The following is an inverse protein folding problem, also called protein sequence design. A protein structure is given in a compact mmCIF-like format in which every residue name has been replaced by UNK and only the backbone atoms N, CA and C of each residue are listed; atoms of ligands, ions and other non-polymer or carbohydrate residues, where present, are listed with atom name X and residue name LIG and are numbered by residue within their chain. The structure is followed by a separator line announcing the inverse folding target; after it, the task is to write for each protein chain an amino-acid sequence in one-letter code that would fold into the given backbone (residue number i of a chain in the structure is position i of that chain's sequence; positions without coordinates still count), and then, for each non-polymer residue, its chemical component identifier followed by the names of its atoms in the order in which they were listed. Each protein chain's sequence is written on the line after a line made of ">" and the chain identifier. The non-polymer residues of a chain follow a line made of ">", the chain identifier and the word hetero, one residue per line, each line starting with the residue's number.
data_IF_893898713421
#
_entry.id   IF_893898713421
#
_cell.length_a   1.000
_cell.length_b   1.000
_cell.length_c   1.000
_cell.angle_alpha   90.00
_cell.angle_beta   90.00
_cell.angle_gamma   90.00
#
_symmetry.space_group_name_H-M   'P 1'
#
loop_
_entity.id
_entity.type
_entity.pdbx_description
1 polymer ?
#
# COMPACT_ATOMS: atom_id res chain seq x y z
N UNK A 1 -48.05 -46.25 52.05
CA UNK A 1 -48.77 -44.90 52.29
C UNK A 1 -47.79 -44.22 50.92
N UNK A 2 -48.47 -43.73 49.91
CA UNK A 2 -47.86 -42.62 48.86
C UNK A 2 -46.26 -42.62 48.23
N UNK A 3 -46.34 -42.29 46.96
CA UNK A 3 -46.90 -42.11 46.32
C UNK A 3 -46.33 -41.77 44.88
N UNK A 4 -46.60 -42.29 43.69
CA UNK A 4 -46.09 -41.37 42.44
C UNK A 4 -44.92 -41.20 41.63
N UNK A 5 -44.49 -42.23 40.90
CA UNK A 5 -44.23 -41.91 39.06
C UNK A 5 -44.22 -40.97 38.73
N UNK A 6 -43.83 -40.26 37.40
CA UNK A 6 -42.97 -40.81 36.49
C UNK A 6 -42.06 -40.02 35.80
N UNK A 7 -41.04 -40.10 34.74
CA UNK A 7 -41.08 -39.80 33.18
C UNK A 7 -39.98 -40.30 33.14
N UNK A 8 -39.46 -41.13 31.99
CA UNK A 8 -39.07 -41.61 30.94
C UNK A 8 -38.24 -40.88 29.83
N UNK A 9 -37.79 -41.75 29.06
CA UNK A 9 -37.29 -42.79 28.65
C UNK A 9 -35.93 -42.82 27.42
N UNK A 10 -35.34 -44.44 27.63
CA UNK A 10 -34.86 -44.61 26.55
C UNK A 10 -34.03 -43.75 25.54
N UNK A 11 -32.25 -44.42 25.15
CA UNK A 11 -32.03 -45.82 24.86
C UNK A 11 -31.91 -45.82 23.18
N UNK A 12 -31.45 -46.65 22.19
CA UNK A 12 -30.17 -47.77 22.73
C UNK A 12 -29.12 -47.65 21.16
N UNK A 13 -28.32 -47.48 21.35
CA UNK A 13 -27.56 -49.02 20.50
C UNK A 13 -27.36 -49.26 19.64
N UNK A 14 -25.97 -49.80 19.18
CA UNK A 14 -25.52 -50.51 18.12
C UNK A 14 -23.97 -50.04 17.50
N UNK A 15 -23.34 -50.64 16.58
CA UNK A 15 -22.21 -52.08 17.02
C UNK A 15 -21.95 -52.23 15.92
N UNK A 16 -20.52 -53.26 15.78
CA UNK A 16 -19.37 -53.60 14.77
C UNK A 16 -18.26 -52.53 14.36
N UNK A 17 -17.16 -53.08 13.80
CA UNK A 17 -16.39 -54.81 13.83
C UNK A 17 -15.02 -54.40 12.54
N UNK A 18 -13.95 -54.60 12.92
CA UNK A 18 -13.02 -55.12 12.16
C UNK A 18 -12.58 -55.15 10.78
N UNK A 19 -11.48 -55.31 10.50
CA UNK A 19 -10.62 -55.97 9.63
C UNK A 19 -10.26 -55.45 7.95
N UNK A 20 -8.73 -55.11 7.51
CA UNK A 20 -7.88 -55.85 6.55
C UNK A 20 -7.87 -55.26 5.01
N UNK A 21 -6.67 -54.61 4.89
CA UNK A 21 -5.95 -55.10 3.89
C UNK A 21 -5.83 -55.06 2.16
N UNK A 22 -5.79 -55.23 0.98
CA UNK A 22 -4.95 -54.89 -0.15
C UNK A 22 -5.16 -54.33 -1.07
N UNK A 23 -4.14 -53.17 -1.83
CA UNK A 23 -3.77 -53.09 -2.93
C UNK A 23 -4.87 -52.97 -4.49
N UNK A 24 -4.96 -52.11 -4.99
CA UNK A 24 -4.18 -51.37 -6.54
C UNK A 24 -5.47 -52.05 -7.49
N UNK A 25 -6.26 -51.31 -8.12
CA UNK A 25 -6.02 -50.43 -9.91
C UNK A 25 -6.76 -50.25 -10.63
N UNK A 26 -6.57 -49.25 -11.00
CA UNK A 26 -7.72 -48.51 -12.67
C UNK A 26 -8.45 -47.23 -12.28
N UNK A 27 -7.77 -45.90 -12.70
CA UNK A 27 -8.09 -44.85 -13.15
C UNK A 27 -9.28 -45.19 -14.31
N UNK A 28 -10.63 -44.58 -14.26
CA UNK A 28 -10.41 -43.06 -15.61
C UNK A 28 -11.51 -41.84 -14.61
N UNK A 29 -11.07 -40.46 -15.71
CA UNK A 29 -11.21 -39.61 -15.39
C UNK A 29 -12.78 -39.22 -15.27
N UNK A 30 -13.37 -38.23 -14.81
CA UNK A 30 -13.91 -37.04 -14.57
C UNK A 30 -14.28 -36.31 -13.26
N UNK A 31 -14.58 -35.30 -13.64
CA UNK A 31 -15.22 -34.11 -12.46
C UNK A 31 -15.39 -33.85 -10.76
N UNK A 32 -14.64 -32.65 -10.89
CA UNK A 32 -15.12 -31.34 -10.17
C UNK A 32 -15.13 -31.43 -8.56
N UNK A 33 -13.79 -30.47 -8.13
CA UNK A 33 -13.97 -29.89 -7.07
C UNK A 33 -14.10 -30.28 -5.38
N UNK A 34 -12.67 -29.69 -4.78
CA UNK A 34 -12.94 -28.54 -3.48
C UNK A 34 -11.32 -28.75 -3.10
N UNK A 35 -11.30 -27.43 -2.67
CA UNK A 35 -9.79 -26.71 -2.27
C UNK A 35 -9.79 -27.25 -0.71
N UNK A 36 -8.86 -27.57 -0.03
CA UNK A 36 -7.32 -26.36 -0.12
C UNK A 36 -6.00 -26.49 0.15
N UNK A 37 -5.45 -25.82 -0.20
CA UNK A 37 -3.85 -25.97 -0.07
C UNK A 37 -2.81 -25.00 -0.35
N UNK A 38 -2.04 -24.22 0.61
CA UNK A 38 -0.77 -23.73 0.91
C UNK A 38 0.08 -24.48 0.13
N UNK A 39 1.07 -23.15 -0.12
CA UNK A 39 2.29 -23.48 -0.73
C UNK A 39 2.13 -22.67 -2.26
N UNK A 40 3.32 -22.19 -2.72
CA UNK A 40 4.46 -21.56 -2.33
C UNK A 40 4.73 -19.89 -2.66
N UNK A 41 4.84 -19.43 -1.61
CA UNK A 41 5.90 -17.82 -2.06
C UNK A 41 7.15 -18.51 -2.50
N UNK A 42 7.30 -18.83 -3.87
CA UNK A 42 8.56 -18.54 -4.03
C UNK A 42 8.88 -16.81 -4.05
N UNK A 43 9.54 -16.71 -3.37
CA UNK A 43 10.30 -15.44 -2.80
C UNK A 43 11.89 -15.33 -3.68
N UNK A 44 11.20 -14.73 -5.01
CA UNK A 44 12.37 -13.98 -6.11
C UNK A 44 12.65 -12.85 -5.35
N UNK A 45 13.54 -12.48 -5.20
CA UNK A 45 14.45 -11.70 -4.53
C UNK A 45 14.90 -10.78 -5.76
N UNK A 46 15.23 -9.78 -5.90
CA UNK A 46 14.63 -8.52 -6.70
C UNK A 46 15.80 -8.71 -8.58
N UNK A 47 14.74 -8.59 -8.58
CA UNK A 47 14.56 -8.27 -10.50
C UNK A 47 15.22 -7.27 -10.69
N UNK A 48 16.31 -6.45 -10.61
CA UNK A 48 16.78 -4.72 -10.66
C UNK A 48 15.60 -3.95 -11.44
N UNK A 49 15.47 -2.58 -11.24
CA UNK A 49 14.49 -2.17 -11.90
C UNK A 49 14.04 -2.60 -13.41
N UNK A 50 13.15 -2.50 -13.89
CA UNK A 50 12.56 -3.02 -14.99
C UNK A 50 12.69 -2.07 -15.95
N UNK A 51 13.54 -1.72 -17.10
CA UNK A 51 14.28 -0.44 -18.04
C UNK A 51 13.87 -1.15 -19.10
N UNK A 52 13.46 -0.39 -20.27
CA UNK A 52 13.25 -0.35 -21.29
C UNK A 52 12.57 0.87 -21.96
N UNK A 53 11.95 -0.08 -23.56
CA UNK A 53 11.72 1.24 -24.62
C UNK A 53 10.29 1.05 -24.37
N UNK A 54 9.07 1.63 -24.38
CA UNK A 54 7.98 1.44 -24.34
C UNK A 54 6.92 1.54 -26.14
N UNK A 55 6.69 -0.02 -25.86
CA UNK A 55 6.13 -0.07 -27.36
C UNK A 55 4.68 0.28 -26.98
N UNK A 56 4.25 -0.02 -25.83
CA UNK A 56 2.86 0.19 -26.10
C UNK A 56 2.44 0.84 -24.91
N UNK A 57 1.52 2.57 -25.17
CA UNK A 57 0.65 2.46 -23.80
C UNK A 57 -1.06 2.43 -23.74
N UNK A 58 -1.20 1.90 -22.55
CA UNK A 58 -2.80 2.02 -22.47
C UNK A 58 -3.18 2.68 -21.26
N UNK A 59 -4.04 3.84 -21.59
CA UNK A 59 -4.41 4.34 -20.41
C UNK A 59 -5.52 4.20 -19.71
N UNK A 60 -5.72 3.78 -18.56
CA UNK A 60 -6.94 3.25 -17.54
C UNK A 60 -6.88 4.01 -16.58
N UNK A 61 -7.76 4.78 -15.87
CA UNK A 61 -7.10 5.54 -14.61
C UNK A 61 -7.82 4.50 -13.25
N UNK A 62 -7.02 4.35 -12.62
CA UNK A 62 -5.88 5.51 -12.21
C UNK A 62 -4.48 5.06 -12.59
N UNK A 63 -4.30 4.01 -13.85
CA UNK A 63 -3.12 3.85 -14.15
C UNK A 63 -3.01 3.90 -15.34
N UNK A 64 -1.32 4.03 -16.44
CA UNK A 64 -0.96 3.92 -17.58
C UNK A 64 -0.12 1.94 -17.39
N UNK A 65 -0.36 1.40 -18.14
CA UNK A 65 -0.50 0.30 -18.57
C UNK A 65 0.80 0.22 -19.69
N UNK A 66 2.06 -0.03 -19.81
CA UNK A 66 3.30 0.27 -20.49
C UNK A 66 3.51 -0.94 -20.85
N UNK A 67 3.70 -1.64 -22.24
CA UNK A 67 4.45 -2.87 -23.32
C UNK A 67 5.94 -1.89 -23.14
N UNK A 68 6.64 -2.57 -22.20
CA UNK A 68 7.88 -2.51 -22.45
C UNK A 68 8.74 -3.42 -22.68
N UNK A 69 9.93 -2.85 -23.72
CA UNK A 69 10.54 -3.90 -24.14
C UNK A 69 12.19 -3.92 -23.61
N UNK A 70 12.87 -4.91 -22.67
CA UNK A 70 13.54 -4.75 -21.78
C UNK A 70 14.82 -5.96 -22.84
N UNK A 71 16.00 -5.86 -22.16
CA UNK A 71 17.05 -7.09 -22.75
C UNK A 71 16.56 -8.35 -22.47
N UNK A 72 15.14 -8.45 -21.59
CA UNK A 72 14.66 -10.20 -21.24
C UNK A 72 13.61 -10.20 -22.02
N UNK A 73 13.19 -9.55 -22.43
CA UNK A 73 11.91 -9.62 -23.00
C UNK A 73 10.82 -8.18 -23.25
N UNK A 74 9.48 -8.54 -23.67
CA UNK A 74 8.72 -8.25 -23.49
C UNK A 74 7.46 -8.12 -22.56
N UNK A 75 7.46 -7.14 -21.59
CA UNK A 75 6.91 -6.99 -20.70
C UNK A 75 5.65 -6.32 -20.16
N UNK A 76 4.79 -6.29 -19.74
CA UNK A 76 3.69 -5.15 -18.98
C UNK A 76 4.17 -5.18 -18.12
N UNK A 77 3.67 -3.46 -17.52
CA UNK A 77 4.08 -2.53 -16.68
C UNK A 77 2.78 -1.68 -16.54
N UNK A 78 2.26 -2.07 -15.11
CA UNK A 78 1.24 -0.93 -14.66
C UNK A 78 1.86 -0.15 -13.38
N UNK A 79 1.83 1.25 -14.24
CA UNK A 79 2.32 2.50 -13.73
C UNK A 79 0.98 3.53 -13.42
N UNK A 80 0.96 4.46 -12.47
CA UNK A 80 0.58 5.56 -11.81
C UNK A 80 0.15 6.08 -13.32
N UNK A 81 -0.85 6.75 -13.96
CA UNK A 81 -1.13 7.44 -15.14
C UNK A 81 -0.11 8.40 -15.02
N UNK A 82 0.44 8.36 -16.47
CA UNK A 82 2.07 8.84 -16.44
C UNK A 82 1.71 9.48 -17.86
N UNK A 83 2.25 10.74 -17.92
CA UNK A 83 2.65 11.74 -20.02
C UNK A 83 3.53 10.92 -20.63
N UNK A 84 4.33 9.48 -20.27
CA UNK A 84 4.55 9.06 -21.17
C UNK A 84 5.00 8.66 -22.50
N UNK A 85 5.09 8.89 -23.49
CA UNK A 85 4.76 8.38 -24.95
C UNK A 85 5.33 6.75 -25.31
N UNK A 86 5.01 6.05 -26.75
CA UNK A 86 5.37 5.07 -27.22
C UNK A 86 6.50 5.39 -27.81
N UNK A 87 7.65 5.17 -27.53
CA UNK A 87 8.95 5.08 -28.24
C UNK A 87 10.41 5.72 -26.70
N UNK A 88 9.87 5.95 -25.66
CA UNK A 88 10.69 6.39 -24.60
C UNK A 88 11.08 5.17 -23.87
N UNK A 89 11.72 5.42 -23.20
CA UNK A 89 12.77 4.81 -22.52
C UNK A 89 12.35 4.97 -20.93
N UNK A 90 11.79 4.02 -20.29
CA UNK A 90 11.26 4.18 -18.88
C UNK A 90 12.23 3.32 -18.11
N UNK A 91 12.20 3.70 -16.68
CA UNK A 91 12.75 2.58 -15.55
C UNK A 91 11.68 2.17 -14.57
N UNK A 92 10.90 1.34 -14.32
CA UNK A 92 9.98 1.02 -13.41
C UNK A 92 10.61 0.59 -12.32
N UNK A 93 10.55 1.49 -11.17
CA UNK A 93 11.16 0.88 -10.46
C UNK A 93 9.71 -0.08 -9.19
N UNK A 94 10.55 -0.37 -7.95
CA UNK A 94 10.22 -1.18 -7.69
C UNK A 94 8.73 -2.22 -8.62
N UNK A 95 9.29 -3.17 -9.02
CA UNK A 95 8.31 -4.05 -10.18
C UNK A 95 7.77 -5.15 -8.65
N UNK A 96 6.31 -5.38 -9.00
CA UNK A 96 6.32 -6.29 -8.07
C UNK A 96 4.94 -6.94 -9.42
N UNK A 97 5.56 -8.41 -9.33
CA UNK A 97 4.71 -9.09 -10.64
C UNK A 97 3.50 -9.51 -9.85
N UNK A 98 2.74 -9.30 -10.50
CA UNK A 98 1.26 -10.18 -10.33
C UNK A 98 0.46 -11.13 -11.83
N UNK A 99 0.46 -12.06 -11.28
CA UNK A 99 -0.14 -12.85 -12.54
C UNK A 99 -1.11 -12.89 -12.51
N UNK A 100 -2.15 -13.18 -13.59
CA UNK A 100 -3.28 -13.58 -13.64
C UNK A 100 -4.26 -12.46 -13.26
N UNK A 101 -3.86 -10.90 -13.36
CA UNK A 101 -4.42 -9.66 -13.13
C UNK A 101 -5.42 -9.36 -14.54
N UNK A 102 -6.67 -8.95 -13.48
CA UNK A 102 -7.78 -8.75 -14.44
C UNK A 102 -8.10 -7.13 -14.07
N UNK A 103 -7.43 -6.45 -15.44
CA UNK A 103 -7.88 -5.21 -15.47
C UNK A 103 -9.41 -4.59 -16.03
N UNK A 104 -10.31 -4.66 -14.99
CA UNK A 104 -11.82 -4.24 -15.05
C UNK A 104 -12.07 -3.03 -16.26
N UNK A 105 -11.01 -1.89 -15.96
CA UNK A 105 -11.43 -0.29 -16.75
C UNK A 105 -11.22 -1.24 -18.21
N UNK A 106 -9.62 -1.96 -18.03
CA UNK A 106 -9.36 -2.10 -20.15
C UNK A 106 -10.58 -3.49 -20.66
N UNK A 107 -10.87 -4.10 -19.49
CA UNK A 107 -11.72 -5.45 -19.76
C UNK A 107 -10.58 -6.58 -20.53
N UNK A 108 -9.67 -6.50 -19.53
CA UNK A 108 -8.71 -7.41 -20.16
C UNK A 108 -7.86 -7.66 -18.79
N UNK A 109 -7.32 -9.32 -18.98
CA UNK A 109 -6.48 -9.89 -18.29
C UNK A 109 -5.31 -10.26 -19.13
N UNK A 110 -4.30 -9.64 -18.19
CA UNK A 110 -2.62 -9.84 -18.46
C UNK A 110 -1.90 -11.20 -17.47
N UNK A 111 -1.76 -11.98 -18.03
CA UNK A 111 -0.96 -13.40 -17.58
C UNK A 111 0.07 -12.66 -16.41
N UNK A 112 0.58 -11.70 -16.70
CA UNK A 112 1.62 -11.11 -16.15
C UNK A 112 1.72 -9.63 -16.06
N UNK A 113 2.11 -9.17 -15.15
CA UNK A 113 1.97 -7.78 -15.23
C UNK A 113 2.99 -6.68 -14.07
N UNK A 114 3.63 -6.32 -14.05
CA UNK A 114 4.85 -5.68 -13.07
C UNK A 114 4.03 -4.17 -12.70
N UNK A 115 3.86 -4.40 -11.57
CA UNK A 115 3.06 -3.43 -10.83
C UNK A 115 3.93 -2.26 -9.93
N UNK A 116 4.36 -0.83 -10.23
CA UNK A 116 5.44 -0.04 -9.78
C UNK A 116 5.61 1.16 -10.23
N UNK A 117 6.18 2.15 -10.25
CA UNK A 117 6.55 3.65 -10.20
C UNK A 117 7.84 3.99 -10.85
N UNK A 118 7.26 4.66 -12.14
CA UNK A 118 8.75 5.87 -12.92
C UNK A 118 9.29 6.23 -12.16
N UNK A 119 10.46 5.79 -12.56
CA UNK A 119 11.59 7.20 -11.68
C UNK A 119 11.44 8.44 -12.59
N UNK A 120 11.37 9.41 -12.15
CA UNK A 120 11.86 10.54 -12.94
C UNK A 120 13.26 10.78 -13.58
N UNK A 121 13.23 10.60 -14.71
CA UNK A 121 14.69 10.70 -15.76
C UNK A 121 14.79 9.44 -16.24
N UNK A 122 14.59 8.58 -17.10
CA UNK A 122 14.66 7.24 -17.51
C UNK A 122 16.28 7.17 -17.97
N UNK A 123 16.99 8.25 -17.72
CA UNK A 123 19.11 8.19 -17.63
C UNK A 123 19.72 7.28 -17.08
N UNK A 124 19.88 6.79 -17.97
CA UNK A 124 21.18 5.87 -17.49
C UNK A 124 22.16 6.89 -16.74
N UNK A 125 22.44 7.27 -15.96
CA UNK A 125 23.17 8.03 -15.53
C UNK A 125 24.46 6.93 -14.36
N UNK A 126 25.18 6.38 -14.50
CA UNK A 126 26.47 5.22 -14.43
C UNK A 126 26.92 6.42 -13.08
N UNK A 127 27.22 5.78 -11.64
CA UNK A 127 28.22 6.37 -11.03
C UNK A 127 29.73 6.34 -11.55
N UNK A 128 30.36 7.44 -11.54
CA UNK A 128 32.10 7.79 -11.70
C UNK A 128 32.06 9.17 -12.12
N UNK A 129 33.11 9.45 -10.87
CA UNK A 129 34.08 10.49 -11.32
C UNK A 129 34.14 12.17 -11.66
N UNK A 130 34.12 12.91 -10.93
CA UNK A 130 35.28 13.75 -10.94
C UNK A 130 34.41 15.03 -12.26
N UNK A 131 33.94 16.13 -11.57
CA UNK A 131 34.91 17.44 -12.09
C UNK A 131 34.38 18.12 -13.57
N UNK A 132 34.01 19.23 -13.54
CA UNK A 132 34.19 20.57 -13.90
C UNK A 132 33.33 21.67 -14.15
N UNK A 133 33.62 22.63 -12.96
CA UNK A 133 32.81 23.62 -12.85
C UNK A 133 32.23 24.39 -13.68
N UNK A 134 30.90 25.03 -14.12
CA UNK A 134 30.63 26.28 -14.75
C UNK A 134 29.03 26.95 -14.03
N UNK A 135 29.04 28.35 -14.42
CA UNK A 135 27.77 28.91 -12.90
C UNK A 135 26.54 28.55 -13.91
N UNK A 136 25.47 28.22 -13.62
CA UNK A 136 24.14 28.55 -13.52
C UNK A 136 23.37 29.13 -12.20
N UNK A 137 23.83 30.74 -11.93
CA UNK A 137 22.56 30.62 -10.66
C UNK A 137 21.00 30.35 -10.95
N UNK A 138 20.56 29.49 -10.20
CA UNK A 138 18.65 29.77 -9.71
C UNK A 138 18.51 29.18 -8.83
N UNK A 139 18.09 29.78 -7.38
CA UNK A 139 16.71 29.58 -7.12
C UNK A 139 16.62 27.69 -6.59
N UNK A 140 16.35 26.95 -5.74
CA UNK A 140 15.73 26.17 -4.65
C UNK A 140 16.60 24.78 -4.47
N UNK A 141 17.38 25.35 -2.97
CA UNK A 141 18.10 24.18 -2.36
C UNK A 141 16.37 23.58 -1.96
N UNK A 142 16.36 22.47 -2.11
CA UNK A 142 15.27 21.08 -1.49
C UNK A 142 15.83 21.11 -0.35
N UNK A 143 15.41 21.50 0.83
CA UNK A 143 15.87 20.65 2.30
C UNK A 143 16.16 19.25 2.11
N UNK A 144 17.16 18.57 2.48
CA UNK A 144 16.80 16.68 2.59
C UNK A 144 15.53 16.55 4.04
N UNK A 145 14.76 16.37 3.83
CA UNK A 145 14.11 15.52 4.71
C UNK A 145 12.30 15.21 3.97
N UNK A 146 12.08 16.47 2.87
CA UNK A 146 10.63 16.04 2.63
C UNK A 146 9.73 14.62 2.48
N UNK A 147 9.07 14.69 2.97
CA UNK A 147 8.14 13.51 3.31
C UNK A 147 7.82 12.57 1.68
N UNK A 148 8.43 11.77 1.73
CA UNK A 148 8.58 10.69 0.50
C UNK A 148 7.49 11.13 -0.18
N UNK A 149 6.52 11.49 -0.14
CA UNK A 149 5.00 11.53 -0.87
C UNK A 149 5.12 12.50 -1.87
N UNK A 150 5.82 13.63 -0.99
CA UNK A 150 5.57 15.28 -1.77
C UNK A 150 5.82 15.68 -3.07
N UNK A 151 6.06 13.85 -3.89
CA UNK A 151 6.76 14.62 -5.28
C UNK A 151 6.03 14.34 -6.21
N UNK A 152 4.90 14.25 -6.30
CA UNK A 152 3.70 14.20 -7.94
C UNK A 152 3.18 15.45 -8.36
N UNK A 153 3.43 15.93 -9.29
CA UNK A 153 3.11 16.88 -9.38
C UNK A 153 1.87 16.90 -10.55
N UNK A 154 0.53 16.52 -9.50
CA UNK A 154 -0.62 16.81 -10.54
C UNK A 154 -1.08 17.96 -10.77
N UNK A 155 -1.95 18.27 -11.50
CA UNK A 155 -2.91 19.57 -11.65
C UNK A 155 -2.97 20.05 -10.03
N UNK A 156 -2.69 20.80 -9.70
CA UNK A 156 -2.89 21.27 -8.31
C UNK A 156 -4.39 21.55 -8.12
N UNK A 157 -4.84 20.35 -7.91
CA UNK A 157 -6.06 20.83 -7.05
C UNK A 157 -6.17 21.56 -5.70
N UNK A 158 -6.54 23.29 -5.67
CA UNK A 158 -6.17 23.43 -4.92
C UNK A 158 -5.43 23.23 -3.52
N UNK A 159 -4.32 23.51 -2.89
CA UNK A 159 -3.84 23.17 -1.64
C UNK A 159 -4.68 23.50 -0.43
N UNK A 160 -5.66 22.02 -0.46
CA UNK A 160 -6.58 21.85 1.31
C UNK A 160 -5.78 23.41 2.08
N UNK A 161 -6.28 24.60 2.25
CA UNK A 161 -6.39 25.10 2.82
C UNK A 161 -6.28 24.36 4.41
N UNK A 162 -5.95 24.40 5.64
CA UNK A 162 -5.48 23.70 6.51
C UNK A 162 -5.87 24.69 7.62
N UNK A 163 -6.87 25.13 8.94
CA UNK A 163 -6.74 25.91 9.55
C UNK A 163 -6.79 25.41 11.23
N UNK A 164 -6.42 25.86 11.97
CA UNK A 164 -6.82 25.19 13.39
C UNK A 164 -8.07 24.12 13.00
N UNK A 165 -7.56 22.74 13.49
CA UNK A 165 -8.54 21.39 13.49
C UNK A 165 -8.42 21.36 15.64
N UNK A 166 -9.68 21.33 15.92
CA UNK A 166 -9.83 21.03 17.29
C UNK A 166 -9.19 19.35 17.56
N UNK A 167 -8.51 19.08 18.61
CA UNK A 167 -7.97 18.13 18.89
C UNK A 167 -8.94 17.37 19.07
N UNK A 168 -8.78 15.56 18.90
CA UNK A 168 -9.53 14.64 19.19
C UNK A 168 -9.64 14.51 20.67
N UNK A 169 -11.19 13.92 21.03
CA UNK A 169 -11.68 13.87 22.26
C UNK A 169 -10.83 12.25 23.20
N UNK A 170 -10.64 12.47 24.01
CA UNK A 170 -9.90 11.15 24.85
C UNK A 170 -8.59 11.35 25.48
N UNK A 171 -8.22 10.29 26.18
CA UNK A 171 -7.09 10.38 26.72
C UNK A 171 -6.20 10.10 25.77
N UNK A 172 -6.60 9.23 24.73
CA UNK A 172 -5.04 8.70 24.03
C UNK A 172 -5.50 9.77 22.29
N UNK A 173 -5.87 10.91 22.88
CA UNK A 173 -5.95 12.12 22.01
C UNK A 173 -5.03 13.12 22.13
N UNK A 174 -4.05 13.34 20.49
CA UNK A 174 -2.72 13.80 20.38
C UNK A 174 -3.26 15.01 19.49
N UNK A 175 -3.12 16.31 19.22
CA UNK A 175 -2.26 17.19 17.99
C UNK A 175 -1.29 16.44 17.02
N UNK A 176 -1.02 16.53 16.08
CA UNK A 176 0.08 16.02 15.15
C UNK A 176 1.23 16.58 15.64
N UNK A 177 1.42 17.61 16.19
CA UNK A 177 2.66 18.05 16.66
C UNK A 177 3.24 17.12 18.16
N UNK A 178 1.96 17.26 18.59
CA UNK A 178 2.05 16.28 20.03
C UNK A 178 2.54 15.13 19.59
N UNK A 179 2.17 14.42 18.49
CA UNK A 179 2.56 13.06 18.36
C UNK A 179 4.19 12.66 18.05
N UNK A 180 4.57 13.92 17.48
CA UNK A 180 5.85 14.14 16.73
C UNK A 180 6.95 14.66 17.86
N UNK A 181 6.41 15.04 19.27
CA UNK A 181 7.40 15.84 20.33
C UNK A 181 7.32 14.44 21.31
N UNK A 182 6.54 13.90 21.33
CA UNK A 182 5.98 12.71 22.67
C UNK A 182 6.59 11.43 20.99
N UNK A 183 7.06 11.34 20.14
CA UNK A 183 6.98 10.10 19.43
C UNK A 183 7.85 8.56 20.06
N UNK A 184 8.87 8.94 21.10
CA UNK A 184 9.57 7.68 21.64
C UNK A 184 8.60 7.45 22.76
N UNK A 185 7.75 7.94 23.71
CA UNK A 185 6.49 7.41 24.54
C UNK A 185 5.87 7.08 24.16
N UNK A 186 4.91 7.37 22.95
CA UNK A 186 4.08 6.81 21.76
C UNK A 186 4.43 5.68 20.68
N UNK A 187 5.64 5.53 20.72
CA UNK A 187 5.66 4.32 19.96
C UNK A 187 5.41 2.88 20.57
N UNK A 188 4.48 2.50 19.63
CA UNK A 188 3.86 1.27 19.73
C UNK A 188 2.39 1.28 20.41
N UNK A 189 1.81 2.43 20.83
CA UNK A 189 0.75 2.83 21.36
C UNK A 189 -0.39 3.18 20.52
N UNK A 190 -1.73 2.74 20.89
CA UNK A 190 -2.53 3.26 20.46
C UNK A 190 -3.16 4.76 20.74
N UNK A 191 -3.37 5.78 19.67
CA UNK A 191 -3.50 6.81 19.74
C UNK A 191 -4.75 7.55 18.97
N UNK A 192 -5.15 8.24 18.87
CA UNK A 192 -6.55 8.95 18.37
C UNK A 192 -5.99 10.35 18.01
N UNK A 193 -5.92 10.82 16.12
CA UNK A 193 -5.84 11.80 15.96
C UNK A 193 -6.91 12.46 15.46
N UNK A 194 -6.96 13.97 15.33
CA UNK A 194 -8.49 14.41 14.36
C UNK A 194 -7.35 15.35 13.46
N UNK A 195 -7.57 15.48 12.13
CA UNK A 195 -7.19 16.41 11.64
C UNK A 195 -8.26 16.23 9.95
N UNK A 196 -7.56 17.25 9.08
CA UNK A 196 -7.85 16.97 7.62
C UNK A 196 -7.38 16.57 6.86
N UNK A 197 -7.60 15.43 5.79
CA UNK A 197 -7.28 15.03 4.46
C UNK A 197 -6.31 15.85 3.84
N UNK A 198 -5.51 15.88 3.71
CA UNK A 198 -4.52 16.72 2.60
C UNK A 198 -4.02 16.29 1.79
N UNK A 199 -3.90 14.72 1.62
CA UNK A 199 -3.62 13.93 0.38
C UNK A 199 -4.08 12.28 0.90
N UNK A 200 -4.89 11.53 -0.13
CA UNK A 200 -5.44 9.93 -0.18
C UNK A 200 -5.20 10.01 -1.28
N UNK A 201 -4.24 8.22 -1.12
CA UNK A 201 -3.67 7.62 -2.18
C UNK A 201 -4.33 6.26 -1.15
N UNK A 202 -5.21 5.64 -2.67
CA UNK A 202 -6.05 4.53 -2.17
C UNK A 202 -5.18 3.35 -2.55
N UNK A 203 -5.41 2.11 -2.37
CA UNK A 203 -4.58 0.99 -2.74
C UNK A 203 -3.28 0.83 -2.85
N UNK A 204 -2.31 1.50 -2.07
CA UNK A 204 -1.15 1.83 -2.18
C UNK A 204 -0.53 0.27 -1.17
N UNK A 205 0.23 -0.64 -1.33
CA UNK A 205 0.82 -2.22 -0.89
C UNK A 205 -0.50 -2.48 -0.11
N UNK A 206 -1.71 -2.70 -1.00
CA UNK A 206 -2.96 -2.96 0.23
C UNK A 206 -3.62 -2.14 0.93
N UNK A 207 -3.28 -1.09 1.13
CA UNK A 207 -3.69 0.07 2.75
C UNK A 207 -4.17 1.13 1.50
N UNK A 208 -4.49 2.25 2.19
CA UNK A 208 -4.96 3.46 1.96
C UNK A 208 -4.33 4.24 2.71
N UNK A 209 -3.60 5.09 1.71
CA UNK A 209 -2.58 6.07 2.74
C UNK A 209 -3.56 7.62 2.70
N UNK A 210 -3.25 7.97 4.09
CA UNK A 210 -3.86 9.41 4.23
C UNK A 210 -2.53 10.28 4.68
N UNK A 211 -2.43 11.63 4.02
CA UNK A 211 -1.99 12.86 4.69
C UNK A 211 -2.88 13.21 5.80
N UNK A 212 -2.78 13.62 6.33
CA UNK A 212 -3.32 14.24 7.99
C UNK A 212 -2.59 15.84 8.10
N UNK A 213 -3.38 16.87 8.42
CA UNK A 213 -3.06 17.96 9.06
C UNK A 213 -3.99 18.48 9.91
N UNK A 214 -3.68 19.31 11.03
CA UNK A 214 -4.76 19.81 11.91
C UNK A 214 -4.63 21.03 12.47
N UNK A 215 -3.77 21.56 11.58
CA UNK A 215 -2.49 23.14 12.02
C UNK A 215 -2.05 23.20 12.97
N UNK A 216 -1.66 22.32 13.14
CA UNK A 216 -0.04 22.14 14.31
C UNK A 216 0.84 22.00 13.69
N UNK A 217 2.36 22.37 14.87
CA UNK A 217 3.68 22.06 13.98
C UNK A 217 3.83 22.91 12.82
N UNK A 218 5.02 22.27 12.17
CA UNK A 218 5.79 23.22 11.48
C UNK A 218 6.16 22.57 10.39
N UNK A 219 6.45 23.21 9.09
CA UNK A 219 5.98 22.52 7.56
C UNK A 219 8.11 22.79 7.49
N UNK A 220 8.41 23.84 7.87
CA UNK A 220 10.25 23.62 7.67
C UNK A 220 10.83 22.29 8.41
N UNK A 221 10.09 21.65 9.55
CA UNK A 221 10.53 20.19 10.37
C UNK A 221 9.77 19.90 10.13
N UNK A 222 8.94 19.32 9.20
CA UNK A 222 7.83 18.24 8.96
C UNK A 222 7.16 17.98 9.47
N UNK A 223 6.79 18.44 10.98
CA UNK A 223 6.16 18.07 11.95
C UNK A 223 4.34 18.73 11.97
N UNK A 224 4.24 19.12 10.78
CA UNK A 224 2.48 19.57 10.53
C UNK A 224 1.96 18.75 9.44
N UNK A 225 2.27 17.76 9.47
CA UNK A 225 1.54 16.57 8.50
C UNK A 225 2.30 15.39 8.81
N UNK A 226 1.40 14.07 9.53
CA UNK A 226 1.49 12.83 9.75
C UNK A 226 0.54 11.80 8.60
N UNK A 227 1.40 10.74 8.59
CA UNK A 227 0.83 9.78 7.41
C UNK A 227 0.54 8.36 8.27
N UNK A 228 -0.67 8.39 7.62
CA UNK A 228 -1.95 7.39 8.22
C UNK A 228 -1.49 6.39 7.04
N UNK A 229 -2.11 4.93 7.24
CA UNK A 229 -1.93 3.67 6.57
C UNK A 229 -3.47 3.18 7.43
N UNK A 230 -4.21 2.81 7.12
CA UNK A 230 -5.69 2.44 6.93
C UNK A 230 -6.75 1.39 6.03
N UNK A 231 -7.26 1.17 6.46
CA UNK A 231 -8.23 -0.20 5.41
C UNK A 231 -9.60 0.55 4.92
N UNK A 232 -9.52 1.85 5.81
CA UNK A 232 -11.16 2.65 5.69
C UNK A 232 -11.02 3.70 4.41
N UNK A 233 -12.55 3.76 3.97
CA UNK A 233 -11.93 4.90 2.96
C UNK A 233 -12.16 6.52 3.37
N UNK A 234 -12.00 7.34 2.87
CA UNK A 234 -12.08 8.96 2.63
C UNK A 234 -11.60 9.64 1.48
N UNK A 235 -11.35 10.50 1.66
CA UNK A 235 -11.24 11.94 0.32
C UNK A 235 -10.87 12.90 1.20
N UNK A 236 -10.12 13.67 -0.25
CA UNK A 236 -9.41 14.67 0.24
C UNK A 236 -10.12 16.22 0.99
N UNK A 237 -10.20 16.44 1.79
CA UNK A 237 -10.71 18.00 1.97
C UNK A 237 -11.27 17.28 3.80
N UNK A 238 -11.69 15.96 3.58
CA UNK A 238 -12.24 15.72 5.01
C UNK A 238 -12.00 16.10 6.41
N UNK A 239 -12.35 16.08 7.20
CA UNK A 239 -12.11 16.36 8.50
C UNK A 239 -12.18 14.65 9.22
N UNK A 240 -11.31 14.22 9.62
CA UNK A 240 -11.45 13.11 10.29
C UNK A 240 -10.97 12.91 11.45
N UNK A 241 -11.50 11.27 12.71
CA UNK A 241 -10.56 11.70 13.30
C UNK A 241 -10.43 9.67 13.06
N UNK A 242 -8.87 9.42 13.27
CA UNK A 242 -8.09 7.74 13.40
C UNK A 242 -7.62 7.82 14.36
N UNK A 243 -7.78 6.47 14.76
CA UNK A 243 -7.58 5.60 15.87
C UNK A 243 -6.62 4.85 15.26
N UNK A 244 -5.18 4.69 15.82
CA UNK A 244 -4.69 3.44 14.90
C UNK A 244 -2.84 3.45 15.67
N UNK A 245 -1.94 2.70 15.74
CA UNK A 245 -0.75 2.35 16.43
C UNK A 245 0.38 3.39 15.90
N UNK A 246 1.00 4.06 16.74
CA UNK A 246 1.50 4.76 16.53
C UNK A 246 3.57 3.98 16.09
N UNK A 247 4.06 3.91 14.96
CA UNK A 247 5.32 4.02 14.82
C UNK A 247 6.28 4.73 14.21
N UNK A 248 7.51 4.56 14.65
CA UNK A 248 8.68 5.41 14.62
C UNK A 248 9.91 4.95 14.01
N UNK A 249 10.51 5.99 13.03
CA UNK A 249 11.64 5.37 12.55
C UNK A 249 11.48 4.13 11.22
N UNK A 250 10.24 4.63 10.68
CA UNK A 250 9.48 3.40 9.70
C UNK A 250 10.50 3.72 8.46
N UNK A 251 11.31 2.57 7.76
CA UNK A 251 11.21 2.73 6.26
C UNK A 251 10.89 1.48 5.37
N UNK A 252 10.05 2.23 4.60
CA UNK A 252 9.90 1.33 3.38
C UNK A 252 10.80 0.79 2.00
N UNK A 253 11.73 1.85 2.49
CA UNK A 253 12.59 1.48 1.29
C UNK A 253 12.10 2.58 0.64
N UNK A 254 13.25 2.83 -0.51
CA UNK A 254 13.41 3.87 -1.87
C UNK A 254 13.01 5.45 -1.14
N UNK A 255 13.59 5.36 -0.02
CA UNK A 255 13.39 6.79 0.59
C UNK A 255 12.33 7.11 1.07
N UNK A 256 10.60 6.13 1.33
CA UNK A 256 9.97 6.12 2.25
C UNK A 256 10.19 5.94 3.82
N UNK A 257 10.81 6.86 4.09
CA UNK A 257 10.60 7.01 5.38
C UNK A 257 10.33 8.05 6.01
N UNK A 258 9.61 7.14 7.61
CA UNK A 258 8.74 8.26 8.20
C UNK A 258 9.17 8.16 9.57
N UNK A 259 9.45 9.47 10.43
CA UNK A 259 9.93 9.64 11.40
C UNK A 259 8.46 9.37 12.59
N UNK A 260 7.72 9.51 11.97
CA UNK A 260 6.45 8.96 13.10
C UNK A 260 5.45 8.52 11.74
N UNK A 261 4.49 7.16 11.53
CA UNK A 261 3.43 7.40 11.42
C UNK A 261 2.49 6.52 12.15
N UNK A 262 0.97 6.78 11.66
CA UNK A 262 0.22 5.86 12.31
C UNK A 262 -0.23 4.78 11.49
N UNK A 263 -0.10 3.72 12.08
CA UNK A 263 -0.55 2.20 11.36
C UNK A 263 -1.48 1.83 11.65
N UNK A 264 -2.49 0.58 10.72
CA UNK A 264 -3.41 0.02 11.25
C UNK A 264 -4.76 0.36 11.43
N UNK A 265 -4.63 1.95 11.12
CA UNK A 265 -5.85 2.58 11.44
C UNK A 265 -7.09 2.66 11.32
N UNK A 266 -8.04 3.00 12.44
CA UNK A 266 -9.82 3.30 12.24
C UNK A 266 -9.83 4.29 12.18
N UNK A 267 -11.20 5.07 11.30
CA UNK A 267 -11.52 6.03 11.09
C UNK A 267 -12.54 6.19 11.99
N UNK A 268 -12.64 6.87 12.95
CA UNK A 268 -13.96 6.96 14.05
C UNK A 268 -14.59 8.13 13.56
N UNK A 269 -16.05 7.81 13.69
CA UNK A 269 -17.03 8.71 13.71
C UNK A 269 -16.95 9.68 14.76
N UNK A 270 -16.94 10.96 14.96
CA UNK A 270 -17.20 12.28 15.66
C UNK A 270 -18.56 11.58 16.93
#
# INVERSE_FOLDING_TARGET
>A
MRGALPLLLAAAVAACGYNKSAEQDKVPLSEAQAAPGAMGADAAAPAGALAGSVLEKLDAAPYSYLRVKTTQGEVWAAVPQSPVAKGENVRVYNPMLMTDFESKSLKRTFKEVYFGTLTPDGSDAAVNGAGAAGPMDAAGAMPPGGNPHAGMNMPASEPVKVGKVAKAAGADAYTIEEAFAKKDQLAGKTVSIRGTVVKYNAQVMGKNWIHLQDGSGDAAKLTNDITVTTMDETAKGQTITVRGTVKTSKDFGAGYKYAVIIEDAKIVKP
#
